data_IF_511545252491
#
_entry.id   IF_511545252491
#
_cell.length_a   1.000
_cell.length_b   1.000
_cell.length_c   1.000
_cell.angle_alpha   90.00
_cell.angle_beta   90.00
_cell.angle_gamma   90.00
#
_symmetry.space_group_name_H-M   'P 1'
#
loop_
_entity.id
_entity.type
_entity.pdbx_description
1 polymer ?
#
# COMPACT_ATOMS: atom_id res chain seq x y z
N UNK A 1 5.63 -24.42 -2.23
CA UNK A 1 4.18 -24.28 -2.46
C UNK A 1 3.03 -24.77 -1.92
N UNK A 2 2.85 -26.18 -1.61
CA UNK A 2 1.76 -27.28 -1.22
C UNK A 2 1.30 -26.19 0.07
N UNK A 3 2.50 -25.81 0.98
CA UNK A 3 2.27 -25.41 2.57
C UNK A 3 1.49 -24.50 2.35
N UNK A 4 1.58 -22.94 1.47
CA UNK A 4 0.80 -22.37 0.79
C UNK A 4 -0.71 -22.58 0.42
N UNK A 5 -1.18 -23.58 -0.36
CA UNK A 5 -2.63 -23.69 -0.87
C UNK A 5 -3.88 -23.46 0.59
N UNK A 6 -2.94 -24.02 1.72
CA UNK A 6 -4.03 -24.14 2.63
C UNK A 6 -4.39 -23.09 3.06
N UNK A 7 -3.92 -21.72 3.00
CA UNK A 7 -4.05 -20.65 3.77
C UNK A 7 -5.22 -19.66 2.95
N UNK A 8 -5.54 -20.37 1.67
CA UNK A 8 -6.81 -19.30 0.86
C UNK A 8 -8.31 -20.19 0.90
N UNK A 9 -8.13 -21.52 2.49
CA UNK A 9 -9.01 -22.27 2.69
C UNK A 9 -9.91 -22.29 3.80
N UNK A 10 -8.38 -22.74 4.82
CA UNK A 10 -8.78 -23.17 5.99
C UNK A 10 -9.51 -21.86 6.92
N UNK A 11 -9.42 -21.15 6.93
CA UNK A 11 -10.26 -19.92 7.55
C UNK A 11 -11.32 -18.84 6.82
N UNK A 12 -11.36 -19.63 6.36
CA UNK A 12 -12.70 -18.85 4.86
C UNK A 12 -12.07 -18.81 3.88
N UNK A 13 -12.97 -19.45 2.62
CA UNK A 13 -12.28 -18.94 1.05
C UNK A 13 -12.21 -17.42 0.87
N UNK A 14 -10.90 -17.57 0.30
CA UNK A 14 -11.34 -16.10 -0.59
C UNK A 14 -12.10 -15.12 -0.58
N UNK A 15 -13.19 -16.63 -1.68
CA UNK A 15 -14.56 -15.64 -2.06
C UNK A 15 -15.16 -15.21 -0.59
N UNK A 16 -15.37 -16.08 0.09
CA UNK A 16 -16.06 -15.60 1.79
C UNK A 16 -15.77 -14.96 2.01
N UNK A 17 -14.16 -14.38 2.61
CA UNK A 17 -13.81 -13.40 2.70
C UNK A 17 -13.70 -12.16 2.09
N UNK A 18 -13.66 -11.86 0.69
CA UNK A 18 -14.74 -10.84 -0.20
C UNK A 18 -15.59 -10.23 -0.12
N UNK A 19 -16.78 -11.40 0.36
CA UNK A 19 -18.16 -11.20 0.23
C UNK A 19 -18.45 -10.55 1.76
N UNK A 20 -17.37 -11.21 2.68
CA UNK A 20 -17.34 -10.13 4.07
C UNK A 20 -16.98 -8.45 4.33
N UNK A 21 -15.88 -8.83 3.31
CA UNK A 21 -15.15 -7.34 3.28
C UNK A 21 -15.98 -6.26 2.30
N UNK A 22 -16.91 -6.84 1.06
CA UNK A 22 -17.41 -5.66 0.26
C UNK A 22 -18.94 -5.55 1.22
N UNK A 23 -19.70 -6.89 1.55
CA UNK A 23 -21.24 -7.05 1.85
C UNK A 23 -20.82 -6.23 3.63
N UNK A 24 -20.24 -6.65 4.27
CA UNK A 24 -20.20 -6.29 6.32
C UNK A 24 -19.19 -4.87 6.26
N UNK A 25 -17.89 -5.51 6.36
CA UNK A 25 -17.08 -4.57 6.31
C UNK A 25 -16.77 -2.97 5.41
N UNK A 26 -17.16 -3.10 5.02
CA UNK A 26 -17.28 -1.56 3.96
C UNK A 26 -18.60 -0.93 4.27
N UNK A 27 -19.39 -1.15 4.90
CA UNK A 27 -20.87 -1.05 5.17
C UNK A 27 -20.45 -0.74 6.78
N UNK A 28 -19.82 -0.55 7.53
CA UNK A 28 -19.51 -0.38 8.88
C UNK A 28 -19.44 1.07 8.78
N UNK A 29 -20.57 1.60 9.93
CA UNK A 29 -20.44 2.98 10.78
C UNK A 29 -20.56 4.04 9.13
N UNK A 30 -21.37 3.04 7.78
CA UNK A 30 -21.96 4.32 6.81
C UNK A 30 -20.40 4.29 5.97
N UNK A 31 -19.49 3.47 6.03
CA UNK A 31 -18.21 3.36 5.50
C UNK A 31 -16.72 4.38 6.04
N UNK A 32 -17.18 4.83 6.47
CA UNK A 32 -16.22 5.74 7.51
C UNK A 32 -14.96 4.89 7.62
N UNK A 33 -14.89 3.64 8.33
CA UNK A 33 -13.49 2.90 7.89
C UNK A 33 -12.44 2.91 6.54
N UNK A 34 -13.56 2.53 5.47
CA UNK A 34 -12.57 2.45 4.48
C UNK A 34 -12.71 4.22 4.12
N UNK A 35 -13.68 4.96 3.87
CA UNK A 35 -13.61 6.30 3.38
C UNK A 35 -11.98 6.49 4.55
N UNK A 36 -11.79 6.65 5.36
CA UNK A 36 -10.80 6.41 6.42
C UNK A 36 -9.57 6.35 5.59
N UNK A 37 -9.12 5.35 5.74
CA UNK A 37 -8.47 4.42 4.89
C UNK A 37 -7.75 5.29 3.29
N UNK A 38 -8.82 5.17 2.38
CA UNK A 38 -9.04 6.05 0.89
C UNK A 38 -8.03 6.71 1.51
N UNK A 39 -8.79 7.88 2.63
CA UNK A 39 -8.31 9.31 2.79
C UNK A 39 -6.33 9.35 3.04
N UNK A 40 -6.10 8.28 3.92
CA UNK A 40 -4.79 8.50 4.23
C UNK A 40 -3.73 7.79 3.45
N UNK A 41 -4.06 7.17 2.65
CA UNK A 41 -3.92 6.69 1.16
C UNK A 41 -3.44 7.82 0.35
N UNK A 42 -4.63 8.16 0.14
CA UNK A 42 -4.89 9.93 -0.92
C UNK A 42 -4.21 10.82 -0.88
N UNK A 43 -3.56 11.10 0.84
CA UNK A 43 -2.98 12.12 1.59
C UNK A 43 -1.56 11.87 1.42
N UNK A 44 -1.47 10.64 1.68
CA UNK A 44 0.41 10.36 1.06
C UNK A 44 0.15 10.34 -0.59
N UNK A 45 -0.44 10.03 -1.25
CA UNK A 45 -0.64 10.37 -2.55
C UNK A 45 0.09 12.30 -2.86
N UNK A 46 -0.67 12.62 -2.35
CA UNK A 46 -0.73 13.88 -2.45
C UNK A 46 0.32 14.76 -2.39
N UNK A 47 0.88 14.40 -0.60
CA UNK A 47 2.37 14.79 -0.21
C UNK A 47 3.77 14.09 -0.96
N UNK A 48 3.44 12.98 -1.70
CA UNK A 48 4.63 12.86 -2.49
C UNK A 48 4.42 12.94 -3.77
N UNK A 49 3.31 13.35 -4.78
CA UNK A 49 3.34 13.77 -5.99
C UNK A 49 3.87 14.34 -6.10
N UNK A 50 4.76 15.23 -5.78
CA UNK A 50 5.90 16.42 -6.30
C UNK A 50 7.93 15.70 -6.02
N UNK A 51 7.56 14.64 -5.69
CA UNK A 51 7.95 14.14 -5.43
C UNK A 51 9.42 13.81 -6.52
N UNK A 52 10.69 13.86 -6.65
CA UNK A 52 10.99 13.67 -7.81
C UNK A 52 11.87 12.25 -7.87
N UNK A 53 11.53 10.95 -6.72
CA UNK A 53 11.72 9.73 -7.15
C UNK A 53 10.36 9.01 -6.51
N UNK A 54 9.76 9.85 -5.69
CA UNK A 54 8.82 8.75 -5.17
C UNK A 54 6.88 9.36 -5.65
N UNK A 55 7.34 10.56 -6.97
CA UNK A 55 6.05 10.96 -7.50
C UNK A 55 5.63 10.20 -8.11
N UNK A 56 6.43 9.45 -9.42
CA UNK A 56 5.70 8.59 -10.49
C UNK A 56 4.50 6.90 -9.34
N UNK A 57 4.76 6.62 -8.67
CA UNK A 57 4.28 5.84 -7.10
C UNK A 57 3.21 6.40 -6.68
N UNK A 58 3.64 7.52 -6.18
CA UNK A 58 2.47 8.35 -5.61
C UNK A 58 1.31 8.83 -6.78
N UNK A 59 1.27 9.27 -7.59
CA UNK A 59 0.15 9.11 -8.52
C UNK A 59 -0.28 7.79 -9.21
N UNK A 60 0.49 7.14 -8.68
CA UNK A 60 -0.28 5.51 -9.22
C UNK A 60 -1.27 5.35 -8.19
N UNK A 61 -0.64 5.20 -6.84
CA UNK A 61 -1.89 5.09 -5.37
C UNK A 61 -2.85 5.96 -5.53
N UNK A 62 -2.59 7.44 -5.80
CA UNK A 62 -3.46 8.06 -6.08
C UNK A 62 -4.49 7.70 -7.20
N UNK A 63 -4.19 7.41 -8.34
CA UNK A 63 -5.11 6.34 -9.21
C UNK A 63 -6.14 4.83 -8.51
N UNK A 64 -5.02 4.32 -7.81
CA UNK A 64 -5.63 3.36 -7.35
C UNK A 64 -6.75 3.34 -6.05
N UNK A 65 -6.60 4.34 -5.45
CA UNK A 65 -7.45 5.22 -4.70
C UNK A 65 -8.75 5.58 -4.87
N UNK A 66 -8.03 6.63 -6.34
CA UNK A 66 -10.03 7.31 -7.18
C UNK A 66 -10.77 6.16 -7.62
N UNK A 67 -10.02 4.84 -8.14
CA UNK A 67 -10.47 3.42 -9.23
C UNK A 67 -11.38 3.04 -7.60
N UNK A 68 -10.87 2.83 -6.97
CA UNK A 68 -11.26 1.75 -5.39
C UNK A 68 -12.18 2.61 -5.14
N UNK A 69 -12.58 4.05 -5.12
CA UNK A 69 -13.12 4.79 -4.16
C UNK A 69 -14.74 5.17 -5.44
N UNK A 70 -14.46 5.03 -6.67
CA UNK A 70 -15.28 4.92 -7.24
C UNK A 70 -16.36 3.65 -7.83
N UNK A 71 -15.70 2.40 -7.37
CA UNK A 71 -16.00 1.76 -7.63
C UNK A 71 -16.92 1.18 -6.09
N UNK A 72 -16.45 1.81 -5.19
CA UNK A 72 -17.59 1.64 -3.78
C UNK A 72 -18.66 2.43 -3.82
N UNK A 73 -18.41 3.77 -4.68
CA UNK A 73 -19.32 4.64 -4.43
C UNK A 73 -20.57 4.36 -5.62
N UNK A 74 -20.16 3.24 -7.10
CA UNK A 74 -21.14 3.24 -7.82
C UNK A 74 -22.24 2.05 -8.07
N UNK A 75 -21.20 0.75 -7.39
CA UNK A 75 -22.12 -0.01 -7.40
C UNK A 75 -23.11 -0.10 -6.80
N UNK A 76 -23.08 0.25 -5.26
CA UNK A 76 -24.48 0.51 -4.09
C UNK A 76 -25.67 1.58 -5.42
N UNK A 77 -25.46 2.23 -6.42
CA UNK A 77 -26.23 2.97 -7.04
C UNK A 77 -26.93 2.25 -8.49
N UNK A 78 -26.28 0.90 -8.27
CA UNK A 78 -27.15 -0.03 -9.70
C UNK A 78 -28.72 -0.51 -9.54
N UNK A 79 -29.55 -0.28 -10.17
CA UNK A 79 -30.20 -1.49 -10.11
C UNK A 79 -29.80 -2.98 -9.40
N UNK A 80 -29.20 -3.70 -9.96
CA UNK A 80 -28.65 -5.08 -9.81
C UNK A 80 -27.31 -5.13 -8.81
N UNK A 81 -27.34 -3.75 -7.95
CA UNK A 81 -25.87 -3.49 -6.89
C UNK A 81 -25.84 -5.24 -6.08
N UNK A 82 -26.43 -5.74 -5.51
CA UNK A 82 -27.00 -7.38 -5.25
C UNK A 82 -25.81 -7.95 -5.87
N UNK A 83 -26.50 -8.36 -7.36
CA UNK A 83 -25.34 -9.10 -8.29
C UNK A 83 -24.28 -9.01 -8.92
N UNK A 84 -24.04 -7.57 -9.08
CA UNK A 84 -22.16 -7.03 -9.09
C UNK A 84 -21.80 -7.15 -7.87
N UNK A 85 -22.17 -6.93 -6.59
CA UNK A 85 -21.40 -6.87 -5.50
C UNK A 85 -20.94 -8.31 -5.52
N UNK A 86 -21.78 -9.63 -5.15
CA UNK A 86 -21.73 -10.97 -5.62
C UNK A 86 -20.13 -11.04 -6.68
N UNK A 87 -20.54 -10.68 -7.87
CA UNK A 87 -19.86 -10.86 -9.20
C UNK A 87 -18.01 -10.66 -8.69
N UNK A 88 -18.45 -9.09 -8.19
CA UNK A 88 -16.83 -8.40 -8.63
C UNK A 88 -16.64 -8.70 -6.57
N UNK A 89 -16.93 -8.98 -6.13
CA UNK A 89 -16.19 -9.48 -4.14
C UNK A 89 -14.89 -9.28 -4.39
N UNK A 90 -13.97 -10.53 -4.74
CA UNK A 90 -12.77 -10.85 -4.70
C UNK A 90 -12.00 -9.98 -5.87
N UNK A 91 -12.94 -9.75 -6.83
CA UNK A 91 -12.27 -8.20 -7.33
C UNK A 91 -11.54 -6.63 -6.93
N UNK A 92 -12.47 -6.45 -6.06
CA UNK A 92 -12.35 -5.06 -4.76
C UNK A 92 -11.93 -5.51 -3.93
N UNK A 93 -11.65 -7.34 -2.83
CA UNK A 93 -10.79 -7.28 -2.46
C UNK A 93 -9.26 -6.93 -2.74
N UNK A 94 -8.48 -7.73 -4.41
CA UNK A 94 -7.49 -7.40 -4.25
C UNK A 94 -7.22 -6.10 -4.98
N UNK A 95 -8.14 -5.31 -5.36
CA UNK A 95 -7.48 -3.59 -5.51
C UNK A 95 -7.51 -3.19 -4.02
N UNK A 96 -8.69 -3.76 -3.00
CA UNK A 96 -8.19 -3.05 -1.54
C UNK A 96 -6.92 -3.47 -1.31
N UNK A 97 -6.31 -4.98 -1.33
CA UNK A 97 -5.24 -5.42 -0.76
C UNK A 97 -3.70 -4.42 -1.89
N UNK A 98 -4.10 -4.80 -3.40
CA UNK A 98 -3.08 -3.48 -3.88
C UNK A 98 -2.97 -2.21 -3.39
N UNK A 99 -3.98 -1.49 -3.21
CA UNK A 99 -4.10 -0.04 -2.78
C UNK A 99 -3.29 0.03 -1.24
N UNK A 100 -3.93 -0.76 -0.57
CA UNK A 100 -2.88 -0.81 0.82
C UNK A 100 -1.69 -1.03 0.71
N UNK A 101 -1.39 -2.78 -0.06
CA UNK A 101 0.39 -2.53 0.00
C UNK A 101 0.99 -1.25 -0.65
N UNK A 102 0.55 -0.79 -1.55
CA UNK A 102 1.00 0.30 -2.06
C UNK A 102 1.46 1.08 -1.35
N UNK A 103 0.24 1.64 -0.63
CA UNK A 103 0.53 2.84 0.13
C UNK A 103 1.49 2.65 1.53
N UNK A 104 1.34 1.47 2.17
CA UNK A 104 2.70 1.08 3.20
C UNK A 104 3.77 1.39 2.93
N UNK A 105 3.81 0.42 1.23
CA UNK A 105 5.42 0.90 0.91
C UNK A 105 5.89 1.73 0.48
N UNK A 106 4.94 3.03 -0.32
CA UNK A 106 5.00 4.41 -0.01
C UNK A 106 5.37 4.97 1.20
N UNK A 107 5.06 4.94 2.13
CA UNK A 107 5.13 5.27 3.68
C UNK A 107 6.91 4.99 3.86
N UNK A 108 6.97 3.35 3.90
CA UNK A 108 8.28 3.15 4.10
C UNK A 108 9.20 3.77 3.10
N UNK A 109 8.91 3.73 1.89
CA UNK A 109 10.04 4.42 1.18
C UNK A 109 10.41 6.19 1.16
N UNK A 110 9.40 6.74 2.19
CA UNK A 110 9.22 8.05 2.13
C UNK A 110 10.37 7.93 3.14
N UNK A 111 9.86 7.56 4.32
CA UNK A 111 10.99 7.56 5.44
C UNK A 111 12.51 6.75 5.38
N UNK A 112 12.44 5.64 4.51
CA UNK A 112 14.04 5.23 4.13
C UNK A 112 14.48 6.36 4.00
N UNK A 113 14.23 7.42 2.53
CA UNK A 113 14.57 8.05 1.59
C UNK A 113 15.29 9.65 2.58
N UNK A 114 14.24 9.53 3.42
CA UNK A 114 14.29 10.67 4.73
C UNK A 114 15.94 10.49 5.78
N UNK A 115 15.59 8.79 6.45
CA UNK A 115 17.14 8.63 6.85
C UNK A 115 18.13 8.36 6.36
N UNK A 116 18.18 8.09 4.77
CA UNK A 116 19.29 7.63 3.98
C UNK A 116 19.67 9.15 3.76
N UNK A 117 18.86 10.15 3.57
CA UNK A 117 19.62 11.56 3.27
C UNK A 117 20.23 11.84 4.67
N UNK A 118 19.65 11.89 5.98
CA UNK A 118 20.12 12.12 7.24
C UNK A 118 21.71 11.79 7.55
N UNK A 119 21.88 10.26 6.72
CA UNK A 119 22.99 9.75 7.46
C UNK A 119 24.13 9.91 5.82
N UNK A 120 23.72 10.12 4.73
CA UNK A 120 24.64 10.73 3.91
C UNK A 120 25.15 12.27 4.20
N UNK A 121 24.34 12.94 4.85
CA UNK A 121 24.58 14.32 5.32
C UNK A 121 25.80 14.27 6.48
N UNK A 122 25.61 13.15 7.47
CA UNK A 122 26.34 12.86 8.97
C UNK A 122 28.25 12.29 8.06
N UNK A 123 27.96 11.40 6.74
CA UNK A 123 29.37 10.97 6.28
C UNK A 123 29.86 12.22 4.90
N UNK A 124 29.34 13.50 5.57
CA UNK A 124 29.63 14.08 4.01
C UNK A 124 29.55 14.22 2.59
N UNK A 125 28.64 12.73 2.51
CA UNK A 125 28.34 12.39 0.79
C UNK A 125 27.21 13.11 0.67
N UNK A 126 27.83 13.52 -0.87
CA UNK A 126 26.79 14.40 -1.99
C UNK A 126 26.10 13.35 -2.01
N UNK A 127 24.90 13.30 -2.26
CA UNK A 127 23.51 12.24 -2.83
C UNK A 127 23.36 12.48 -4.35
N UNK A 128 23.92 13.68 -5.08
CA UNK A 128 24.20 13.31 -6.40
C UNK A 128 25.28 12.41 -6.81
N UNK A 129 26.06 11.97 -6.09
CA UNK A 129 27.30 10.82 -6.74
C UNK A 129 26.84 9.24 -6.34
N UNK A 130 26.32 8.96 -7.42
CA UNK A 130 25.73 7.69 -7.34
C UNK A 130 26.18 6.54 -7.45
N UNK A 131 27.84 6.62 -7.44
CA UNK A 131 28.80 5.75 -7.21
C UNK A 131 29.43 5.89 -5.54
N UNK A 132 29.45 7.02 -4.95
CA UNK A 132 29.80 7.11 -3.60
C UNK A 132 28.18 6.30 -2.80
N UNK A 133 26.80 7.07 -2.99
CA UNK A 133 25.80 6.44 -2.46
C UNK A 133 25.80 4.71 -2.38
N UNK A 134 26.31 4.11 -3.97
CA UNK A 134 26.18 3.08 -3.99
C UNK A 134 26.91 2.27 -3.04
N UNK A 135 28.74 2.43 -2.54
CA UNK A 135 29.49 2.20 -1.73
C UNK A 135 28.84 2.39 -0.52
N UNK A 136 28.29 3.67 -0.02
CA UNK A 136 27.99 3.84 1.33
C UNK A 136 26.51 2.42 1.87
N UNK A 137 25.56 2.34 0.94
CA UNK A 137 24.50 1.73 0.48
C UNK A 137 25.30 0.32 1.16
N UNK A 138 25.78 -0.37 0.55
CA UNK A 138 26.57 -1.11 0.90
C UNK A 138 26.89 -1.72 2.72
N UNK A 139 27.94 -0.52 2.74
CA UNK A 139 28.21 -0.37 4.34
C UNK A 139 26.75 -0.26 5.33
N UNK A 140 26.26 0.47 4.62
CA UNK A 140 25.00 0.49 6.01
C UNK A 140 24.28 -0.60 5.74
N UNK A 141 23.91 -1.37 4.84
CA UNK A 141 23.74 -2.94 4.68
C UNK A 141 23.74 -3.65 5.10
N UNK A 142 25.65 -3.66 6.17
CA UNK A 142 26.38 -4.39 6.71
C UNK A 142 26.02 -4.25 8.00
N UNK A 143 25.93 -2.71 8.48
CA UNK A 143 25.70 -2.33 9.59
C UNK A 143 24.17 -2.71 10.19
N UNK A 144 23.58 -2.97 9.35
CA UNK A 144 21.85 -3.20 9.94
C UNK A 144 22.31 -4.27 9.96
N UNK A 145 22.72 -5.35 9.15
CA UNK A 145 22.47 -6.30 9.48
C UNK A 145 23.22 -7.13 11.04
N UNK A 146 24.32 -5.92 11.51
CA UNK A 146 24.95 -6.38 12.85
C UNK A 146 24.21 -5.71 13.84
N UNK A 147 23.75 -4.71 13.81
CA UNK A 147 22.71 -4.28 14.69
C UNK A 147 21.37 -5.08 14.69
N UNK A 148 21.09 -5.92 14.00
CA UNK A 148 20.05 -6.67 13.92
C UNK A 148 19.84 -8.05 14.29
N UNK A 149 21.13 -8.08 15.04
CA UNK A 149 21.19 -9.44 15.85
C UNK A 149 21.33 -9.40 17.86
N UNK A 150 20.28 -8.52 18.56
CA UNK A 150 20.22 -7.54 19.47
C UNK A 150 19.12 -7.40 19.96
N UNK A 151 18.11 -7.60 19.96
CA UNK A 151 16.93 -7.50 20.62
C UNK A 151 15.79 -8.25 20.67
#
# INVERSE_FOLDING_TARGET
MRDAQIACIYEGTNGIQALDLVGRKFRLQEGKPVKHLLGLAGQTAQELAADPVLGPSALQLGSAVKALGAVLAEIPTKENAMILTLLNAVHVLDMTGHTVAGYLLLRQAALAKEKLAALLKEKGVDASDKAALNQNLGQVRQAVQSNGGGQ
#
